data_IF_874152762374
#
_entry.id   IF_874152762374
#
_cell.length_a   1.000
_cell.length_b   1.000
_cell.length_c   1.000
_cell.angle_alpha   90.00
_cell.angle_beta   90.00
_cell.angle_gamma   90.00
#
_symmetry.space_group_name_H-M   'P 1'
#
loop_
_entity.id
_entity.type
_entity.pdbx_description
1 polymer ?
#
# COMPACT_ATOMS: atom_id res chain seq x y z
N UNK A 1 -5.12 5.50 -16.26
CA UNK A 1 -3.89 5.72 -15.15
C UNK A 1 -3.85 6.92 -14.18
N UNK A 2 -4.92 7.91 -15.05
CA UNK A 2 -4.91 9.25 -14.71
C UNK A 2 -5.46 9.56 -12.93
N UNK A 3 -6.24 8.42 -12.40
CA UNK A 3 -6.48 8.39 -11.12
C UNK A 3 -6.64 6.97 -10.50
N UNK A 4 -5.05 6.53 -10.42
CA UNK A 4 -4.96 5.32 -9.80
C UNK A 4 -4.83 5.17 -7.82
N UNK A 5 -5.89 5.16 -7.00
CA UNK A 5 -5.31 5.16 -5.63
C UNK A 5 -3.79 4.69 -5.13
N UNK A 6 -3.60 3.50 -5.15
CA UNK A 6 -2.48 2.34 -5.52
C UNK A 6 -1.39 3.22 -5.90
N UNK A 7 -1.20 3.40 -7.31
CA UNK A 7 -0.13 4.31 -7.85
C UNK A 7 0.09 5.68 -6.84
N UNK A 8 -0.74 6.74 -6.34
CA UNK A 8 -0.06 7.40 -5.20
C UNK A 8 -0.21 7.09 -4.22
N UNK A 9 -0.10 6.09 -3.44
CA UNK A 9 0.44 5.27 -2.62
C UNK A 9 2.00 5.02 -2.78
N UNK A 10 1.97 4.12 -4.18
CA UNK A 10 3.80 3.74 -4.45
C UNK A 10 4.42 5.09 -4.62
N UNK A 11 4.03 5.86 -4.69
CA UNK A 11 4.52 7.24 -5.22
C UNK A 11 4.74 8.39 -4.06
N UNK A 12 4.31 7.76 -3.08
CA UNK A 12 4.24 8.32 -1.91
C UNK A 12 3.41 9.73 -1.89
N UNK A 13 2.30 10.00 -2.75
CA UNK A 13 1.92 11.12 -2.51
C UNK A 13 0.68 10.91 -1.23
N UNK A 14 0.01 9.83 -1.41
CA UNK A 14 -0.92 9.24 -0.23
C UNK A 14 0.19 8.32 0.76
N UNK A 15 -0.16 9.04 2.48
CA UNK A 15 1.20 7.89 3.20
C UNK A 15 -0.25 6.84 3.50
N UNK A 16 0.77 5.79 3.56
CA UNK A 16 0.30 4.45 4.10
C UNK A 16 1.31 3.89 4.79
N UNK A 17 1.24 2.51 6.00
CA UNK A 17 1.98 1.75 6.73
C UNK A 17 2.64 0.82 5.85
N UNK A 18 3.53 1.60 5.37
CA UNK A 18 4.87 0.71 4.47
C UNK A 18 5.06 -0.54 5.52
N UNK A 19 4.95 -1.71 5.05
CA UNK A 19 5.82 -2.67 6.15
C UNK A 19 6.77 -3.40 5.16
N UNK A 20 6.88 -3.45 3.67
CA UNK A 20 7.84 -3.75 2.60
C UNK A 20 8.00 -3.58 1.70
N UNK A 21 9.13 -2.97 1.09
CA UNK A 21 9.76 -2.37 -0.13
C UNK A 21 10.42 -3.12 -0.91
N UNK A 22 10.54 -3.45 -1.73
CA UNK A 22 11.88 -3.69 -2.64
C UNK A 22 11.45 -3.15 -4.99
N UNK A 23 12.30 -3.33 -5.43
CA UNK A 23 11.84 -3.45 -6.73
C UNK A 23 10.94 -3.58 -7.70
N UNK A 24 10.31 -4.66 -6.65
CA UNK A 24 9.08 -5.57 -8.07
C UNK A 24 7.96 -5.78 -6.81
N UNK A 25 7.86 -4.89 -5.68
CA UNK A 25 7.16 -5.55 -4.76
C UNK A 25 6.40 -4.52 -3.30
N UNK A 26 5.42 -3.68 -3.23
CA UNK A 26 5.14 -3.16 -2.24
C UNK A 26 4.03 -3.23 -1.41
N UNK A 27 4.31 -3.96 -0.12
CA UNK A 27 3.57 -4.02 0.95
C UNK A 27 3.13 -3.07 1.91
N UNK A 28 1.82 -2.90 2.04
CA UNK A 28 1.48 -1.86 3.41
C UNK A 28 -0.12 -2.57 4.28
N UNK A 29 -0.05 -2.15 5.05
CA UNK A 29 -1.43 -2.49 5.61
C UNK A 29 -2.56 -1.49 5.11
N UNK A 30 -4.08 -2.70 5.57
CA UNK A 30 -5.14 -2.23 5.10
C UNK A 30 -5.48 -1.36 5.95
N UNK A 31 -6.57 -0.44 5.41
CA UNK A 31 -7.05 0.79 6.80
C UNK A 31 -8.18 0.15 6.57
N UNK A 32 -8.82 -0.55 6.69
CA UNK A 32 -9.84 -1.42 7.15
C UNK A 32 -9.55 -2.78 7.25
N UNK A 33 -8.66 -3.30 7.95
CA UNK A 33 -8.19 -5.48 8.19
C UNK A 33 -9.42 -6.13 8.76
N UNK A 34 -9.25 -6.43 7.89
CA UNK A 34 -10.51 -7.81 8.19
C UNK A 34 -9.86 -9.47 9.12
N UNK A 35 -8.44 -8.93 9.52
CA UNK A 35 -8.22 -10.16 10.81
C UNK A 35 -6.94 -9.20 11.47
N UNK A 36 -6.38 -9.45 12.37
CA UNK A 36 -5.31 -9.07 12.84
C UNK A 36 -3.99 -8.95 12.27
N UNK A 37 -3.78 -9.00 11.08
CA UNK A 37 -2.89 -8.91 10.37
C UNK A 37 -3.57 -9.30 8.84
N UNK A 38 -3.74 -7.88 8.22
CA UNK A 38 -3.94 -7.80 6.69
C UNK A 38 -3.52 -6.76 6.08
N UNK A 39 -2.45 -7.39 4.73
CA UNK A 39 -1.61 -6.67 4.18
C UNK A 39 -2.29 -6.78 2.92
N UNK A 40 -1.98 -5.61 1.80
CA UNK A 40 -1.99 -5.44 0.27
C UNK A 40 -0.44 -5.53 0.18
N UNK A 41 -0.58 -6.40 -0.84
CA UNK A 41 0.90 -6.40 -2.09
C UNK A 41 0.61 -6.13 -3.14
#
# INVERSE_FOLDING_TARGET
MTDCLFCKIVAGDIPSETVFEDDDFFAFRDISPKADTHLLL
#
